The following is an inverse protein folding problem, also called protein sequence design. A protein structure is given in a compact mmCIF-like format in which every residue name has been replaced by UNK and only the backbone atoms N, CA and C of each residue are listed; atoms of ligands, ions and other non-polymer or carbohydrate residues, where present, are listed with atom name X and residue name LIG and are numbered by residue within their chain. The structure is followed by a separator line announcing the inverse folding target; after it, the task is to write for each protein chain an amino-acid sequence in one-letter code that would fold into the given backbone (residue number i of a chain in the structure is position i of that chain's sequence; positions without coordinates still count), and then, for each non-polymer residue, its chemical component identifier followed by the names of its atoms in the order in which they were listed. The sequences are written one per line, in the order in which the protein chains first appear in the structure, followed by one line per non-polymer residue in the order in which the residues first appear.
data_IF_975190117711
#
_entry.id   IF_975190117711
#
_cell.length_a   1.000
_cell.length_b   1.000
_cell.length_c   1.000
_cell.angle_alpha   90.00
_cell.angle_beta   90.00
_cell.angle_gamma   90.00
#
_symmetry.space_group_name_H-M   'P 1'
#
loop_
_entity.id
_entity.type
_entity.pdbx_description
1 polymer ?
#
# COMPACT_ATOMS: atom_id res chain seq x y z
N UNK A 1 -11.35 13.59 16.91
CA UNK A 1 -10.71 14.12 15.93
C UNK A 1 -9.38 13.64 16.71
N UNK A 2 -8.47 13.30 15.59
CA UNK A 2 -7.08 12.56 16.20
C UNK A 2 -5.81 14.21 15.95
N UNK A 3 -5.59 13.76 17.44
CA UNK A 3 -4.90 14.93 17.27
C UNK A 3 -3.64 15.30 16.46
N UNK A 4 -3.05 17.07 16.26
CA UNK A 4 -2.26 17.42 14.80
C UNK A 4 -0.78 16.22 15.37
N UNK A 5 -0.49 15.80 16.37
CA UNK A 5 0.49 15.00 16.81
C UNK A 5 0.51 13.72 16.32
N UNK A 6 -0.48 12.83 15.85
CA UNK A 6 -1.00 11.68 15.63
C UNK A 6 -1.21 11.75 13.89
N UNK A 7 -1.22 12.83 13.52
CA UNK A 7 -0.95 13.76 11.86
C UNK A 7 0.03 13.21 11.92
N UNK A 8 1.27 13.56 12.24
CA UNK A 8 3.05 13.80 11.89
C UNK A 8 3.13 12.19 12.31
N UNK A 9 3.12 11.71 13.26
CA UNK A 9 3.19 9.98 13.57
C UNK A 9 2.58 9.48 12.48
N UNK A 10 1.56 9.71 12.04
CA UNK A 10 0.53 8.60 11.12
C UNK A 10 1.99 9.20 8.92
N UNK A 11 2.02 10.19 9.07
CA UNK A 11 2.24 10.85 7.73
C UNK A 11 4.07 9.87 8.12
N UNK A 12 4.32 10.15 8.99
CA UNK A 12 6.11 9.05 9.11
C UNK A 12 6.21 8.16 8.87
N UNK A 13 5.34 7.34 9.70
CA UNK A 13 4.84 6.24 9.52
C UNK A 13 4.80 5.16 7.75
N UNK A 14 3.66 6.36 7.50
CA UNK A 14 2.30 6.27 5.88
C UNK A 14 4.32 6.21 4.67
N UNK A 15 5.06 7.57 5.08
CA UNK A 15 6.43 7.53 4.55
C UNK A 15 7.15 6.17 4.41
N UNK A 16 7.65 5.43 5.68
CA UNK A 16 8.09 4.47 5.96
C UNK A 16 8.04 3.29 5.48
N UNK A 17 7.01 2.73 4.93
CA UNK A 17 5.84 1.47 4.45
C UNK A 17 5.97 1.71 3.44
N UNK A 18 5.49 2.84 2.50
CA UNK A 18 5.18 3.00 1.15
C UNK A 18 6.43 3.48 0.72
N UNK A 19 7.23 2.36 0.39
CA UNK A 19 8.52 2.51 -0.51
C UNK A 19 8.35 2.48 -1.72
N UNK A 20 7.34 2.12 -2.51
CA UNK A 20 7.48 2.99 -3.65
C UNK A 20 6.62 4.60 -4.18
N UNK A 21 7.57 4.52 -5.16
CA UNK A 21 6.94 5.85 -5.95
C UNK A 21 5.31 5.85 -6.58
N UNK A 22 4.52 7.06 -6.72
CA UNK A 22 3.54 7.12 -7.78
C UNK A 22 3.72 6.74 -8.89
N UNK A 23 4.33 6.54 -9.99
CA UNK A 23 4.68 6.16 -10.95
C UNK A 23 5.00 4.60 -10.78
N UNK A 24 5.85 3.79 -9.57
CA UNK A 24 5.83 2.79 -9.62
C UNK A 24 4.81 1.97 -9.01
N UNK A 25 4.13 2.60 -8.43
CA UNK A 25 2.56 1.79 -8.18
C UNK A 25 1.44 1.79 -8.85
N UNK A 26 1.54 3.25 -9.84
CA UNK A 26 0.73 2.94 -11.04
C UNK A 26 1.01 2.08 -11.79
N UNK A 27 2.39 2.36 -12.19
CA UNK A 27 2.22 0.90 -12.94
C UNK A 27 2.05 -0.81 -12.98
N UNK A 28 2.58 -0.45 -11.62
CA UNK A 28 2.48 -1.51 -11.01
C UNK A 28 0.66 -2.19 -10.92
N UNK A 29 -0.06 -1.10 -10.36
CA UNK A 29 -1.56 -1.60 -10.60
C UNK A 29 -2.02 -1.65 -12.56
N UNK A 30 -1.29 -1.10 -13.33
CA UNK A 30 -1.92 -1.77 -14.73
C UNK A 30 -1.42 -2.97 -15.07
N UNK A 31 -0.71 -3.67 -14.17
CA UNK A 31 -0.65 -5.22 -14.96
C UNK A 31 -1.63 -5.94 -13.98
N UNK A 32 -1.94 -7.09 -14.66
CA UNK A 32 -2.63 -8.11 -14.89
C UNK A 32 -2.55 -9.19 -13.61
N UNK A 33 -1.16 -9.02 -12.71
CA UNK A 33 -0.58 -9.61 -11.55
C UNK A 33 -1.27 -9.28 -10.53
N UNK A 34 -1.56 -7.53 -10.29
CA UNK A 34 -2.06 -7.07 -9.32
C UNK A 34 -3.61 -6.95 -9.20
N UNK A 35 -4.61 -7.03 -10.44
CA UNK A 35 -5.64 -7.39 -10.47
C UNK A 35 -6.42 -8.76 -9.92
N UNK A 36 -5.23 -9.12 -10.38
CA UNK A 36 -5.99 -10.59 -9.63
C UNK A 36 -5.03 -10.91 -7.97
N UNK A 37 -4.67 -10.22 -7.57
CA UNK A 37 -4.73 -10.74 -6.43
C UNK A 37 -5.21 -9.65 -5.30
N UNK A 38 -5.49 -10.28 -4.25
CA UNK A 38 -6.55 -9.46 -3.03
C UNK A 38 -7.98 -10.15 -2.82
N UNK A 39 -8.50 -9.22 -1.63
CA UNK A 39 -10.08 -9.79 -1.75
C UNK A 39 -10.41 -9.16 -2.83
N UNK A 40 -11.87 -9.58 -3.21
CA UNK A 40 -12.65 -9.52 -4.47
C UNK A 40 -14.01 -9.53 -3.38
N UNK A 41 -15.07 -7.80 -3.99
CA UNK A 41 -16.48 -8.53 -3.10
C UNK A 41 -17.17 -8.55 -4.69
N UNK A 42 -17.79 -9.64 -4.88
CA UNK A 42 -18.87 -10.06 -5.32
C UNK A 42 -17.98 -10.04 -7.48
N UNK A 43 -17.13 -10.67 -7.36
CA UNK A 43 -16.48 -10.42 -8.86
C UNK A 43 -15.92 -8.94 -8.98
N UNK A 44 -15.86 -8.27 -8.79
CA UNK A 44 -15.90 -6.41 -8.52
C UNK A 44 -13.90 -6.42 -8.67
N UNK A 45 -13.44 -5.31 -8.65
CA UNK A 45 -12.22 -5.37 -8.33
C UNK A 45 -11.46 -5.36 -6.84
N UNK A 46 -10.41 -6.12 -6.72
CA UNK A 46 -9.59 -6.79 -5.88
C UNK A 46 -9.65 -4.98 -4.86
N UNK A 47 -9.86 -5.17 -4.01
CA UNK A 47 -9.71 -4.37 -2.60
C UNK A 47 -8.36 -4.12 -1.95
N UNK A 48 -6.91 -4.70 -2.43
CA UNK A 48 -5.80 -3.70 -2.46
C UNK A 48 -5.63 -3.34 -3.68
N UNK A 49 -6.03 -3.42 -5.06
CA UNK A 49 -5.91 -2.71 -5.97
C UNK A 49 -6.61 -0.88 -5.82
N UNK A 50 -7.65 -1.07 -5.34
CA UNK A 50 -8.94 -0.15 -5.06
C UNK A 50 -7.74 1.02 -4.33
N UNK A 51 -7.11 0.42 -2.84
CA UNK A 51 -6.44 1.23 -2.31
C UNK A 51 -5.22 1.37 -2.46
N UNK A 52 -4.43 0.64 -3.60
CA UNK A 52 -3.40 0.87 -4.51
C UNK A 52 -3.57 2.21 -5.03
N UNK A 53 -4.93 2.30 -5.83
CA UNK A 53 -4.92 3.91 -6.49
C UNK A 53 -5.43 5.31 -5.60
N UNK A 54 -5.89 4.77 -4.69
CA UNK A 54 -6.08 5.81 -3.39
C UNK A 54 -4.80 6.15 -2.70
N UNK A 55 -4.06 5.35 -2.88
CA UNK A 55 -2.24 5.74 -2.32
C UNK A 55 -1.60 6.50 -3.24
N UNK A 56 -1.80 6.33 -4.92
CA UNK A 56 -0.91 7.09 -5.96
C UNK A 56 -1.71 8.42 -5.96
N UNK A 57 -3.00 8.69 -5.38
CA UNK A 57 -3.31 10.11 -5.41
C UNK A 57 -2.83 10.62 -4.20
N UNK A 58 -2.78 9.99 -2.96
CA UNK A 58 -2.05 10.42 -1.35
C UNK A 58 -0.38 10.91 -1.88
N UNK A 59 0.12 9.91 -2.52
CA UNK A 59 1.91 10.54 -3.07
C UNK A 59 1.61 11.75 -4.04
N UNK A 60 0.54 12.22 -4.64
CA UNK A 60 0.52 13.39 -5.26
C UNK A 60 0.37 14.57 -4.96
N UNK A 61 -0.56 14.34 -3.40
CA UNK A 61 -0.63 15.55 -2.75
C UNK A 61 0.76 15.86 -2.16
N UNK A 62 0.82 17.70 -1.63
CA UNK A 62 1.10 17.94 -0.66
C UNK A 62 1.01 17.43 0.89
N UNK A 63 1.83 17.70 1.71
CA UNK A 63 1.37 17.28 2.99
C UNK A 63 0.89 18.45 3.74
N UNK A 64 0.58 20.07 2.97
CA UNK A 64 -0.12 21.01 3.43
C UNK A 64 -1.86 20.64 2.96
N UNK A 65 -2.21 19.73 1.77
CA UNK A 65 -3.18 20.10 1.11
C UNK A 65 -4.02 17.81 1.79
N UNK A 66 -3.64 17.42 2.67
CA UNK A 66 -4.41 16.20 2.96
C UNK A 66 -5.13 16.37 4.05
N UNK A 67 -6.47 16.03 3.57
CA UNK A 67 -7.60 15.66 5.10
C UNK A 67 -7.07 14.82 6.18
N UNK A 68 -8.11 14.91 7.25
CA UNK A 68 -8.11 13.87 8.19
C UNK A 68 -8.38 12.63 7.41
N UNK A 69 -9.21 12.46 6.29
CA UNK A 69 -9.37 11.10 5.70
C UNK A 69 -8.19 10.40 4.83
N UNK A 70 -7.82 11.26 4.39
CA UNK A 70 -6.31 10.74 3.86
C UNK A 70 -5.15 10.15 5.46
N UNK A 71 -5.41 11.14 6.33
CA UNK A 71 -4.52 10.62 7.49
C UNK A 71 -5.15 9.29 7.81
N UNK A 72 -6.75 9.26 7.93
CA UNK A 72 -7.59 8.13 8.36
C UNK A 72 -6.86 6.83 7.15
N UNK A 73 -6.74 7.11 6.06
CA UNK A 73 -6.04 5.93 4.96
C UNK A 73 -5.08 5.82 5.21
N UNK A 74 -3.69 6.60 5.32
CA UNK A 74 -2.70 6.51 5.86
C UNK A 74 -2.19 5.32 6.65
N UNK A 75 -3.05 5.56 7.76
CA UNK A 75 -3.13 4.67 9.22
C UNK A 75 -3.60 3.09 8.92
N UNK A 76 -4.70 3.06 7.70
CA UNK A 76 -4.96 2.03 7.36
C UNK A 76 -4.21 0.78 6.72
N UNK A 77 -3.61 1.93 5.58
CA UNK A 77 -2.37 1.46 4.97
C UNK A 77 -0.87 0.82 5.81
N UNK A 78 -0.64 1.55 7.06
CA UNK A 78 -0.01 1.35 7.87
C UNK A 78 0.37 -0.34 8.53
N UNK A 79 -1.61 0.32 9.09
CA UNK A 79 -2.04 -1.37 9.95
C UNK A 79 -1.96 -2.53 8.51
N UNK A 80 -2.64 -2.60 7.34
CA UNK A 80 -2.05 -3.36 6.29
C UNK A 80 -1.03 -3.63 6.23
N UNK A 81 0.01 -3.02 5.86
CA UNK A 81 1.15 -3.72 5.23
C UNK A 81 2.12 -4.60 6.30
N UNK A 82 2.02 -3.84 7.91
CA UNK A 82 2.66 -4.30 9.32
C UNK A 82 1.93 -5.76 9.18
N UNK A 83 0.69 -6.23 9.08
CA UNK A 83 0.18 -7.57 9.47
C UNK A 83 0.84 -8.01 8.43
N UNK A 84 0.47 -7.73 6.96
CA UNK A 84 1.13 -9.16 5.60
C UNK A 84 2.44 -9.36 5.73
N UNK A 85 3.45 -8.15 6.31
CA UNK A 85 4.88 -8.58 6.82
C UNK A 85 4.97 -9.63 7.82
N UNK A 86 3.93 -9.33 8.99
CA UNK A 86 3.99 -10.10 10.07
C UNK A 86 3.56 -11.60 9.93
N UNK A 87 2.79 -11.93 9.06
CA UNK A 87 1.69 -13.11 8.12
C UNK A 87 2.92 -13.76 7.62
N UNK A 88 4.57 -13.07 6.79
CA UNK A 88 5.05 -13.67 6.49
C UNK A 88 5.34 -14.24 5.10
N UNK A 89 5.83 -14.03 4.11
CA UNK A 89 6.03 -14.50 2.43
C UNK A 89 6.99 -15.43 2.41
N UNK A 90 7.17 -15.82 0.88
CA UNK A 90 8.48 -16.59 0.50
C UNK A 90 9.78 -16.16 1.48
N UNK A 91 10.52 -16.93 1.55
CA UNK A 91 12.05 -16.84 1.82
C UNK A 91 12.73 -16.94 1.07
N UNK A 92 12.45 -17.43 0.41
CA UNK A 92 13.83 -17.31 -1.11
C UNK A 92 13.09 -16.48 -2.32
N UNK A 93 14.37 -15.42 -2.39
CA UNK A 93 14.08 -14.30 -3.49
C UNK A 93 13.19 -14.78 -5.10
N UNK A 94 13.62 -16.28 -5.15
CA UNK A 94 13.39 -16.18 -6.49
C UNK A 94 11.59 -16.61 -6.15
N UNK A 95 11.06 -17.21 -5.33
CA UNK A 95 9.70 -17.39 -5.20
C UNK A 95 8.78 -16.61 -4.26
N UNK A 96 9.55 -15.17 -4.12
CA UNK A 96 8.89 -13.89 -3.76
C UNK A 96 8.58 -13.16 -4.56
N UNK A 97 9.24 -12.86 -5.51
CA UNK A 97 9.32 -12.10 -6.85
C UNK A 97 7.98 -12.09 -7.17
N UNK A 98 7.33 -13.35 -7.79
CA UNK A 98 6.26 -13.81 -8.75
C UNK A 98 5.60 -14.01 -7.41
N UNK A 99 5.43 -14.36 -5.92
CA UNK A 99 4.40 -14.18 -5.19
C UNK A 99 3.14 -13.75 -5.33
N UNK A 100 1.88 -13.73 -4.86
CA UNK A 100 0.57 -13.44 -4.42
C UNK A 100 0.77 -12.40 -3.28
N UNK A 101 1.92 -12.84 -2.37
CA UNK A 101 1.66 -12.01 -1.20
C UNK A 101 2.74 -10.69 -2.00
N UNK A 102 4.00 -10.72 -2.29
CA UNK A 102 4.75 -9.46 -2.85
C UNK A 102 3.68 -8.65 -3.19
N UNK A 103 2.93 -9.74 -4.77
CA UNK A 103 1.96 -8.59 -5.46
C UNK A 103 0.80 -7.98 -4.90
N UNK A 104 0.13 -8.34 -3.16
CA UNK A 104 -0.31 -7.89 -2.85
C UNK A 104 0.06 -6.75 -1.36
N UNK A 105 1.35 -6.52 -0.96
CA UNK A 105 2.22 -5.63 -0.57
C UNK A 105 2.12 -4.62 -1.56
N UNK A 106 2.64 -4.90 -2.85
CA UNK A 106 2.73 -4.15 -3.90
C UNK A 106 1.41 -3.20 -4.27
N UNK A 107 0.05 -3.95 -3.91
CA UNK A 107 -0.77 -2.95 -4.66
C UNK A 107 -1.22 -1.96 -3.18
N UNK A 108 -0.41 -2.16 -2.09
CA UNK A 108 -0.45 -1.39 -0.71
C UNK A 108 0.37 -0.29 -0.37
N UNK A 109 1.68 -0.26 -1.83
CA UNK A 109 2.78 0.26 -2.12
C UNK A 109 3.83 0.42 -1.65
N UNK A 110 4.36 -0.88 -0.73
CA UNK A 110 4.88 -1.19 0.07
C UNK A 110 5.68 -2.70 -1.27
N UNK A 111 6.74 -2.19 -1.54
CA UNK A 111 8.07 -3.78 -2.19
C UNK A 111 8.58 -4.45 -1.01
N UNK A 112 8.75 -5.27 -0.43
CA UNK A 112 9.54 -6.09 0.29
C UNK A 112 10.74 -6.53 -0.18
N UNK A 113 10.68 -6.38 -2.01
CA UNK A 113 12.26 -6.45 -2.11
C UNK A 113 13.40 -5.18 -2.08
N UNK A 114 12.62 -4.29 -1.80
CA UNK A 114 13.23 -2.69 -1.73
C UNK A 114 13.31 -2.57 -0.42
N UNK A 115 13.16 -3.15 0.67
CA UNK A 115 13.33 -2.76 1.83
C UNK A 115 14.44 -4.20 2.45
#
# INVERSE_FOLDING_TARGET
MADKDDHEATYKAFKEVVNMTAAALDKHLGSEDSQAVGQKKDGGEATGHQEGRRIVEMLHKKKSDLSDDDYGHMRKVVGYVHRHLKQGGPQDKADMKDSPWRMSLMNWGHDPMKA
#
